data_IF_505304132709
#
_entry.id   IF_505304132709
#
_cell.length_a   1.000
_cell.length_b   1.000
_cell.length_c   1.000
_cell.angle_alpha   90.00
_cell.angle_beta   90.00
_cell.angle_gamma   90.00
#
_symmetry.space_group_name_H-M   'P 1'
#
loop_
_entity.id
_entity.type
_entity.pdbx_description
1 polymer ?
#
# COMPACT_ATOMS: atom_id res chain seq x y z
N UNK A 1 11.46 -17.50 4.95
CA UNK A 1 11.17 -16.12 5.16
C UNK A 1 9.32 -15.73 6.24
N UNK A 2 9.19 -15.13 6.84
CA UNK A 2 7.76 -14.56 7.73
C UNK A 2 6.79 -13.75 6.39
N UNK A 3 5.78 -14.43 6.53
CA UNK A 3 4.81 -13.77 5.73
C UNK A 3 4.84 -12.22 6.19
N UNK A 4 4.42 -11.44 4.83
CA UNK A 4 4.52 -10.06 5.03
C UNK A 4 3.06 -9.90 5.35
N UNK A 5 2.68 -9.36 6.91
CA UNK A 5 2.15 -9.01 7.80
C UNK A 5 1.05 -8.13 7.71
N UNK A 6 -0.55 -7.61 7.38
CA UNK A 6 -0.70 -6.29 7.27
C UNK A 6 -0.30 -5.46 8.82
N UNK A 7 -0.24 -5.94 10.18
CA UNK A 7 0.32 -5.36 10.77
C UNK A 7 2.06 -4.71 10.91
N UNK A 8 2.46 -5.35 10.51
CA UNK A 8 4.01 -5.54 10.08
C UNK A 8 4.37 -3.46 9.01
N UNK A 9 3.05 -3.82 7.68
CA UNK A 9 3.25 -2.55 7.03
C UNK A 9 2.92 -1.39 7.80
N UNK A 10 1.07 -1.64 8.45
CA UNK A 10 0.68 -0.66 9.64
C UNK A 10 1.59 0.03 10.41
N UNK A 11 2.52 -0.75 11.28
CA UNK A 11 3.63 -0.27 11.95
C UNK A 11 4.85 0.72 11.31
N UNK A 12 5.03 0.26 9.92
CA UNK A 12 5.98 1.10 9.35
C UNK A 12 5.32 2.43 8.48
N UNK A 13 3.76 1.97 8.27
CA UNK A 13 3.43 3.49 7.93
C UNK A 13 3.10 4.77 8.91
N UNK A 14 2.76 3.73 10.14
CA UNK A 14 2.54 4.77 11.39
C UNK A 14 4.02 5.17 12.03
N UNK A 15 5.05 4.91 11.81
CA UNK A 15 6.39 4.83 12.19
C UNK A 15 6.96 6.15 11.03
N UNK A 16 5.84 6.18 10.04
CA UNK A 16 7.10 6.72 8.53
C UNK A 16 8.14 6.51 8.15
N UNK A 17 8.28 5.14 8.29
CA UNK A 17 9.27 4.02 7.81
C UNK A 17 9.16 3.52 6.65
N UNK A 18 8.56 4.00 5.70
CA UNK A 18 8.28 4.27 4.17
C UNK A 18 9.05 4.57 3.21
N UNK A 19 8.64 4.46 1.96
CA UNK A 19 9.01 5.30 0.90
C UNK A 19 7.69 4.87 -0.23
N UNK A 20 7.64 5.88 -1.22
CA UNK A 20 6.34 6.23 -2.09
C UNK A 20 7.40 5.92 -3.39
N UNK A 21 7.33 4.83 -4.19
CA UNK A 21 8.13 4.88 -5.35
C UNK A 21 7.29 5.71 -6.53
N UNK A 22 8.27 6.47 -7.67
CA UNK A 22 7.95 7.56 -8.68
C UNK A 22 6.48 7.05 -9.00
N UNK A 23 6.44 5.76 -9.71
CA UNK A 23 5.30 5.39 -9.65
C UNK A 23 3.95 5.56 -9.32
N UNK A 24 4.36 5.34 -7.95
CA UNK A 24 2.89 4.82 -6.77
C UNK A 24 2.55 6.97 -7.05
N UNK A 25 3.64 7.48 -6.58
CA UNK A 25 3.34 9.47 -7.03
C UNK A 25 2.80 9.76 -7.87
N UNK A 26 3.05 9.13 -8.85
CA UNK A 26 2.61 9.57 -10.08
C UNK A 26 0.82 9.28 -10.38
N UNK A 27 1.05 7.72 -9.85
CA UNK A 27 -0.65 7.20 -9.86
C UNK A 27 -1.54 7.84 -8.90
N UNK A 28 -0.81 8.29 -7.65
CA UNK A 28 -1.36 9.29 -6.65
C UNK A 28 -2.16 10.65 -7.28
N UNK A 29 -0.76 11.33 -7.82
CA UNK A 29 -1.69 12.63 -8.85
C UNK A 29 -2.39 12.42 -9.54
N UNK A 30 -2.25 11.57 -10.85
CA UNK A 30 -3.47 11.03 -11.50
C UNK A 30 -4.58 10.47 -11.00
N UNK A 31 -4.70 10.05 -9.93
CA UNK A 31 -6.22 9.64 -9.11
C UNK A 31 -6.48 10.74 -8.47
N UNK A 32 -6.30 11.74 -8.56
CA UNK A 32 -6.41 12.89 -7.25
C UNK A 32 -6.35 12.62 -5.73
N UNK A 33 -5.37 11.89 -5.32
CA UNK A 33 -4.89 11.28 -4.46
C UNK A 33 -4.05 12.36 -3.48
N UNK A 34 -4.40 12.31 -2.33
CA UNK A 34 -3.26 12.32 -1.47
C UNK A 34 -2.06 11.10 -0.85
N UNK A 35 -0.68 11.25 0.05
CA UNK A 35 -0.47 10.35 0.93
C UNK A 35 -1.26 10.18 1.86
N UNK A 36 -1.99 10.74 2.37
CA UNK A 36 -2.78 10.71 3.73
C UNK A 36 -4.29 9.68 3.24
N UNK A 37 -4.53 9.97 1.75
CA UNK A 37 -5.42 9.00 1.30
C UNK A 37 -5.00 7.53 0.71
N UNK A 38 -3.80 7.22 0.50
CA UNK A 38 -2.50 6.22 0.69
C UNK A 38 -2.12 5.24 2.20
N UNK A 39 -1.82 6.32 2.93
CA UNK A 39 -1.76 6.01 4.49
C UNK A 39 -3.34 5.24 4.67
N UNK A 40 -4.37 6.18 4.61
CA UNK A 40 -5.39 5.90 5.56
C UNK A 40 -6.05 4.67 4.79
N UNK A 41 -5.78 4.18 3.33
CA UNK A 41 -6.14 2.98 3.01
C UNK A 41 -5.60 1.67 3.44
N UNK A 42 -3.71 1.71 3.60
CA UNK A 42 -3.33 0.80 4.15
C UNK A 42 -3.99 0.59 5.55
N UNK A 43 -3.83 1.90 6.45
CA UNK A 43 -3.84 1.53 7.62
C UNK A 43 -5.64 1.09 7.84
N UNK A 44 -6.60 1.20 7.48
CA UNK A 44 -7.87 0.91 7.45
C UNK A 44 -8.62 -0.70 6.88
N UNK A 45 -7.50 -0.58 6.01
CA UNK A 45 -7.90 -1.62 4.71
C UNK A 45 -7.36 -2.83 5.08
N UNK A 46 -7.80 -3.97 3.98
CA UNK A 46 -7.55 -5.31 4.31
C UNK A 46 -6.26 -5.60 2.85
N UNK A 47 -5.37 -6.75 3.52
CA UNK A 47 -4.78 -7.50 2.16
C UNK A 47 -5.75 -8.53 1.14
N UNK A 48 -6.24 -7.90 0.08
CA UNK A 48 -6.88 -8.64 -1.02
C UNK A 48 -6.09 -9.85 -1.60
N UNK A 49 -5.25 -9.69 -2.00
CA UNK A 49 -3.99 -10.22 -2.53
C UNK A 49 -2.61 -10.55 -2.51
N UNK A 50 -1.84 -11.26 -2.99
CA UNK A 50 -0.66 -11.49 -3.07
C UNK A 50 0.12 -11.93 -4.52
N UNK A 51 1.10 -11.20 -4.57
CA UNK A 51 1.93 -11.14 -6.46
C UNK A 51 3.04 -11.72 -5.78
N UNK A 52 3.40 -12.06 -6.73
CA UNK A 52 4.80 -12.83 -6.85
C UNK A 52 5.50 -12.20 -7.73
N UNK A 53 6.49 -11.25 -8.01
CA UNK A 53 7.42 -10.83 -8.97
C UNK A 53 7.90 -11.56 -9.90
N UNK A 54 7.83 -11.98 -11.06
CA UNK A 54 8.42 -13.13 -11.97
C UNK A 54 9.97 -12.77 -12.24
N UNK A 55 10.54 -11.53 -11.95
CA UNK A 55 11.78 -10.83 -12.09
C UNK A 55 12.50 -11.23 -11.62
N UNK A 56 11.95 -10.39 -10.40
CA UNK A 56 12.71 -10.09 -8.97
C UNK A 56 12.38 -10.88 -8.23
N UNK A 57 11.48 -11.83 -8.10
CA UNK A 57 10.78 -12.55 -6.73
C UNK A 57 10.84 -11.99 -5.75
N UNK A 58 10.37 -10.74 -5.66
CA UNK A 58 9.62 -9.87 -4.78
C UNK A 58 8.46 -10.37 -4.39
N UNK A 59 7.97 -10.46 -3.06
CA UNK A 59 6.38 -10.50 -2.54
C UNK A 59 5.76 -9.11 -2.80
N UNK A 60 4.67 -8.59 -3.66
CA UNK A 60 3.96 -7.30 -3.20
C UNK A 60 2.20 -7.88 -2.78
N UNK A 61 1.72 -7.26 -1.79
CA UNK A 61 0.77 -7.44 -1.52
C UNK A 61 -0.35 -6.26 -1.97
N UNK A 62 -1.30 -6.71 -2.28
CA UNK A 62 -2.47 -5.50 -3.01
C UNK A 62 -3.07 -5.22 -1.40
N UNK A 63 -3.57 -4.56 -0.88
CA UNK A 63 -4.17 -3.52 0.15
C UNK A 63 -5.78 -3.35 -0.01
N UNK A 64 -6.66 -3.34 0.18
CA UNK A 64 -7.59 -2.74 -0.61
C UNK A 64 -8.27 -1.80 1.03
N UNK A 65 -8.48 -0.95 1.11
CA UNK A 65 -9.15 0.32 1.72
C UNK A 65 -10.42 1.32 1.31
N UNK A 66 -10.29 2.40 1.99
CA UNK A 66 -10.82 3.73 1.64
C UNK A 66 -9.75 5.23 2.01
N UNK A 67 -9.81 5.44 0.86
CA UNK A 67 -9.44 6.89 1.01
C UNK A 67 -10.49 7.92 2.08
N UNK A 68 -9.95 9.14 2.06
CA UNK A 68 -9.96 9.82 3.53
C UNK A 68 -11.94 10.56 3.18
N UNK A 69 -11.66 10.42 1.46
CA UNK A 69 -13.39 11.24 1.24
C UNK A 69 -14.12 9.91 0.82
N UNK A 70 -13.87 8.42 1.60
CA UNK A 70 -14.70 7.26 0.99
C UNK A 70 -14.61 6.36 0.37
N UNK A 71 -14.01 7.27 -0.82
CA UNK A 71 -13.92 5.95 -2.15
C UNK A 71 -12.92 4.94 -1.64
N UNK A 72 -13.55 4.07 -2.51
CA UNK A 72 -12.98 2.69 -2.69
C UNK A 72 -11.51 2.62 -3.55
N UNK A 73 -10.46 2.32 -2.97
CA UNK A 73 -8.88 2.67 -3.42
C UNK A 73 -8.14 0.77 -2.83
N UNK A 74 -7.20 0.84 -3.80
CA UNK A 74 -5.84 -0.09 -3.24
C UNK A 74 -4.73 0.01 -3.42
N UNK A 75 -3.61 -0.28 -2.79
CA UNK A 75 -2.61 0.36 -2.27
C UNK A 75 -1.60 -1.53 -2.80
N UNK A 76 -0.63 -1.02 -3.35
CA UNK A 76 0.30 -2.46 -3.49
C UNK A 76 1.03 -1.99 -2.56
N UNK A 77 2.18 -3.00 -2.17
CA UNK A 77 3.16 -2.43 -1.04
C UNK A 77 3.87 -3.96 -0.74
N UNK A 78 5.37 -3.61 -0.43
CA UNK A 78 6.51 -4.61 -0.56
C UNK A 78 7.19 -4.03 0.74
N UNK A 79 7.92 -5.01 1.49
CA UNK A 79 9.07 -4.47 2.56
C UNK A 79 10.28 -5.03 2.37
#
# INVERSE_FOLDING_TARGET
MPRLSITRIRDLVRSLNYVVSLHAAEELEDENLTILDLENIILTGRIVERQRDRQTHETKVVIRGRTLDSREAEAVAKV
#
